data_IF_927286923383
#
_entry.id   IF_927286923383
#
_cell.length_a   1.000
_cell.length_b   1.000
_cell.length_c   1.000
_cell.angle_alpha   90.00
_cell.angle_beta   90.00
_cell.angle_gamma   90.00
#
_symmetry.space_group_name_H-M   'P 1'
#
loop_
_entity.id
_entity.type
_entity.pdbx_description
1 polymer ?
#
# COMPACT_ATOMS: atom_id res chain seq x y z
N UNK A 1 26.02 -7.62 6.85
CA UNK A 1 25.85 -7.51 5.59
C UNK A 1 24.65 -8.71 5.54
N UNK A 2 23.59 -9.08 5.54
CA UNK A 2 22.65 -9.92 5.31
C UNK A 2 22.00 -9.49 3.77
N UNK A 3 21.94 -10.48 2.79
CA UNK A 3 21.33 -10.36 1.36
C UNK A 3 20.48 -9.69 1.14
N UNK A 4 20.20 -8.47 0.01
CA UNK A 4 19.42 -9.05 -0.67
C UNK A 4 18.09 -9.48 -1.20
N UNK A 5 17.02 -8.96 -0.63
CA UNK A 5 15.65 -9.57 -0.44
C UNK A 5 15.01 -9.90 -1.97
N UNK A 6 15.49 -11.33 -2.47
CA UNK A 6 15.04 -11.87 -3.62
C UNK A 6 13.56 -12.58 -3.28
N UNK A 7 12.86 -12.36 -2.40
CA UNK A 7 12.04 -13.70 -2.10
C UNK A 7 10.57 -12.63 -2.47
N UNK A 8 10.79 -11.01 -2.20
CA UNK A 8 9.33 -10.01 -2.58
C UNK A 8 8.58 -10.56 -4.34
N UNK A 9 9.71 -10.80 -5.44
CA UNK A 9 9.81 -11.39 -6.94
C UNK A 9 9.46 -12.66 -6.90
N UNK A 10 10.05 -13.11 -6.32
CA UNK A 10 10.00 -15.22 -6.68
C UNK A 10 8.17 -15.87 -6.69
N UNK A 11 7.48 -15.96 -7.67
CA UNK A 11 6.61 -16.73 -7.88
C UNK A 11 6.65 -17.83 -6.58
N UNK A 12 7.47 -18.39 -6.27
CA UNK A 12 7.99 -19.58 -5.22
C UNK A 12 8.13 -19.10 -3.69
N UNK A 13 8.26 -17.93 -3.40
CA UNK A 13 8.00 -17.44 -2.15
C UNK A 13 6.76 -18.09 -1.49
N UNK A 14 6.91 -18.91 -0.31
CA UNK A 14 5.91 -19.41 0.67
C UNK A 14 5.13 -18.10 0.86
N UNK A 15 4.34 -18.41 1.32
CA UNK A 15 3.10 -17.23 2.69
C UNK A 15 3.74 -17.31 4.04
N UNK A 16 5.13 -17.85 4.41
CA UNK A 16 5.96 -17.34 5.63
C UNK A 16 7.04 -17.24 4.92
N UNK A 17 7.59 -17.00 4.27
CA UNK A 17 8.91 -16.08 3.63
C UNK A 17 8.28 -14.64 3.52
N UNK A 18 6.86 -14.19 2.95
CA UNK A 18 6.09 -12.93 2.89
C UNK A 18 6.49 -12.45 4.45
N UNK A 19 5.26 -13.61 4.94
CA UNK A 19 5.10 -13.06 6.31
C UNK A 19 6.48 -12.67 7.10
N UNK A 20 7.19 -13.50 7.42
CA UNK A 20 8.52 -13.04 7.67
C UNK A 20 9.51 -12.06 7.16
N UNK A 21 9.22 -11.34 5.77
CA UNK A 21 10.03 -9.95 5.37
C UNK A 21 9.02 -9.19 5.82
N UNK A 22 7.70 -9.12 6.21
CA UNK A 22 6.71 -7.78 6.47
C UNK A 22 6.63 -8.40 8.06
N UNK A 23 7.59 -9.07 8.76
CA UNK A 23 7.23 -9.05 10.18
C UNK A 23 8.89 -8.21 10.92
N UNK A 24 10.02 -8.27 9.91
CA UNK A 24 11.16 -8.02 10.30
C UNK A 24 11.08 -6.53 10.46
N UNK A 25 9.96 -5.90 10.02
CA UNK A 25 10.28 -4.41 9.72
C UNK A 25 8.45 -4.52 10.91
N UNK A 26 9.24 -3.57 11.97
CA UNK A 26 7.62 -3.20 12.65
C UNK A 26 7.15 -2.15 12.44
N UNK A 27 7.36 -1.14 11.62
CA UNK A 27 7.05 -0.27 11.27
C UNK A 27 6.07 -0.65 10.31
N UNK A 28 6.39 -1.25 9.13
CA UNK A 28 5.63 -1.82 8.19
C UNK A 28 4.77 -2.72 8.62
N UNK A 29 4.56 -3.37 9.47
CA UNK A 29 4.16 -4.66 10.11
C UNK A 29 2.60 -4.10 10.74
N UNK A 30 3.28 -3.06 11.58
CA UNK A 30 1.91 -2.36 12.71
C UNK A 30 0.70 -2.01 11.71
N UNK A 31 1.65 -0.89 10.81
CA UNK A 31 0.85 -0.11 9.72
C UNK A 31 -0.28 -0.95 9.01
N UNK A 32 0.05 -2.07 8.17
CA UNK A 32 -0.80 -3.04 7.33
C UNK A 32 -1.39 -4.07 8.14
N UNK A 33 -1.30 -4.47 9.77
CA UNK A 33 -2.10 -4.69 10.60
C UNK A 33 -3.01 -3.85 10.68
N UNK A 34 -2.97 -2.66 10.74
CA UNK A 34 -4.07 -1.73 11.19
C UNK A 34 -4.74 -1.18 10.15
N UNK A 35 -4.46 -1.04 9.05
CA UNK A 35 -5.01 -1.34 7.42
C UNK A 35 -5.64 -2.60 7.15
N UNK A 36 -5.46 -3.80 7.90
CA UNK A 36 -6.20 -5.01 7.49
C UNK A 36 -7.64 -4.95 8.42
N UNK A 37 -6.93 -4.35 9.64
CA UNK A 37 -8.41 -4.01 10.74
C UNK A 37 -8.95 -2.60 10.24
N UNK A 38 -8.78 -2.31 9.53
CA UNK A 38 -9.73 -1.13 9.17
C UNK A 38 -11.17 -1.39 8.64
N UNK A 39 -11.96 -0.44 8.92
CA UNK A 39 -13.54 -0.74 8.15
C UNK A 39 -13.25 -1.34 6.56
N UNK A 40 -12.41 -0.80 5.87
CA UNK A 40 -12.02 -1.58 4.73
C UNK A 40 -12.08 -2.93 4.44
N UNK A 41 -11.59 -3.56 5.32
CA UNK A 41 -11.72 -5.34 4.90
C UNK A 41 -12.86 -5.50 5.67
N UNK A 42 -13.09 -4.72 6.90
CA UNK A 42 -14.65 -5.42 7.63
C UNK A 42 -14.63 -6.62 8.08
N UNK A 43 -13.42 -7.28 8.60
CA UNK A 43 -13.25 -8.20 9.50
C UNK A 43 -13.90 -8.80 10.92
N UNK A 44 -14.84 -9.85 11.07
CA UNK A 44 -15.10 -9.65 12.39
C UNK A 44 -14.59 -9.83 13.44
N UNK A 45 -13.45 -10.35 13.17
CA UNK A 45 -12.79 -10.36 14.49
C UNK A 45 -10.91 -9.37 13.61
N UNK A 46 -10.56 -9.28 15.17
CA UNK A 46 -9.36 -8.58 14.62
C UNK A 46 -8.27 -9.87 14.83
N UNK A 47 -7.35 -8.84 13.21
CA UNK A 47 -6.00 -9.33 12.92
C UNK A 47 -4.77 -9.10 13.75
N UNK A 48 -4.24 -9.95 14.46
CA UNK A 48 -3.01 -9.45 15.49
C UNK A 48 -1.86 -9.87 14.55
N UNK A 49 -1.82 -10.63 13.62
CA UNK A 49 -0.62 -11.28 13.25
C UNK A 49 -0.19 -11.22 11.77
N UNK A 50 0.92 -10.75 11.29
CA UNK A 50 0.85 -10.90 9.88
C UNK A 50 0.86 -12.14 9.00
N UNK A 51 1.09 -13.65 9.77
CA UNK A 51 1.06 -14.88 8.90
C UNK A 51 -0.75 -14.97 9.12
N UNK A 52 -1.26 -14.15 9.80
CA UNK A 52 -3.12 -14.41 9.98
C UNK A 52 -3.56 -13.36 9.03
N UNK A 53 -3.05 -12.35 8.46
CA UNK A 53 -3.45 -11.65 7.36
C UNK A 53 -2.81 -11.71 6.11
N UNK A 54 -1.81 -12.83 6.14
CA UNK A 54 -1.48 -13.31 4.62
C UNK A 54 -2.51 -14.85 4.89
N UNK A 55 -2.96 -15.32 5.41
CA UNK A 55 -3.86 -16.48 5.32
C UNK A 55 -5.26 -15.79 4.98
N UNK A 56 -5.38 -14.78 5.54
CA UNK A 56 -7.02 -14.28 5.09
C UNK A 56 -6.91 -13.52 4.06
N UNK A 57 -5.83 -12.69 3.46
CA UNK A 57 -5.63 -11.97 2.25
C UNK A 57 -5.07 -12.74 1.10
N UNK A 58 -4.44 -13.57 1.45
CA UNK A 58 -3.33 -14.33 0.17
C UNK A 58 -2.46 -13.74 0.56
N UNK A 59 -1.30 -14.19 -0.08
CA UNK A 59 0.13 -14.01 -0.30
C UNK A 59 0.40 -12.58 -1.13
N UNK A 60 0.11 -12.87 -2.47
CA UNK A 60 0.45 -11.63 -3.31
C UNK A 60 -0.35 -10.56 -3.31
N UNK A 61 -1.45 -10.40 -2.10
CA UNK A 61 -2.46 -9.17 -2.40
C UNK A 61 -1.52 -8.69 -1.01
N UNK A 62 -1.23 -9.28 0.25
CA UNK A 62 -0.57 -8.59 1.14
C UNK A 62 0.71 -8.04 0.86
N UNK A 63 1.14 -8.69 0.14
CA UNK A 63 2.75 -7.97 -0.74
C UNK A 63 2.50 -6.75 -1.60
N UNK A 64 1.27 -6.97 -2.32
CA UNK A 64 1.08 -5.71 -3.09
C UNK A 64 1.07 -4.41 -2.15
N UNK A 65 -0.03 -5.10 -0.87
CA UNK A 65 -0.34 -3.46 -0.18
C UNK A 65 1.29 -3.54 0.95
N UNK A 66 1.57 -3.88 1.41
CA UNK A 66 3.22 -3.98 1.98
C UNK A 66 3.85 -3.12 0.84
N UNK A 67 4.13 -3.24 -0.41
CA UNK A 67 4.63 -2.42 -1.18
C UNK A 67 4.39 -0.72 -1.21
N UNK A 68 3.20 -0.76 -1.71
CA UNK A 68 2.02 0.68 -1.11
C UNK A 68 2.94 1.94 -0.51
N UNK A 69 2.38 0.48 1.17
CA UNK A 69 2.42 1.32 2.18
C UNK A 69 3.91 1.70 2.47
N UNK A 70 5.19 0.56 2.28
CA UNK A 70 6.62 1.04 1.76
C UNK A 70 6.88 2.41 1.18
N UNK A 71 5.91 2.13 -0.21
CA UNK A 71 5.90 3.53 -1.09
C UNK A 71 5.71 4.87 -0.25
N UNK A 72 4.54 5.09 0.80
CA UNK A 72 3.78 5.86 1.39
C UNK A 72 4.86 6.61 2.33
N UNK A 73 5.69 5.73 2.78
CA UNK A 73 6.59 6.45 3.86
C UNK A 73 7.81 7.09 3.02
N UNK A 74 8.23 6.78 1.95
CA UNK A 74 9.63 7.63 1.07
C UNK A 74 9.12 9.33 0.62
N UNK A 75 7.47 8.72 1.18
CA UNK A 75 7.30 10.60 0.44
C UNK A 75 6.81 11.15 1.92
N UNK A 76 6.84 10.77 2.95
CA UNK A 76 6.69 11.54 4.38
C UNK A 76 7.60 12.85 4.51
N UNK A 77 8.89 13.34 4.19
CA UNK A 77 9.13 14.16 4.12
C UNK A 77 9.08 15.73 2.81
N UNK A 78 7.88 15.52 2.00
CA UNK A 78 7.38 16.59 1.54
C UNK A 78 7.10 17.93 2.22
N UNK A 79 7.21 18.76 2.01
CA UNK A 79 7.23 19.88 2.68
C UNK A 79 5.65 19.99 2.35
N UNK A 80 4.49 20.08 3.47
CA UNK A 80 3.22 20.78 3.90
C UNK A 80 2.76 21.35 3.24
N UNK A 81 4.04 22.64 2.24
CA UNK A 81 3.27 23.95 1.82
C UNK A 81 3.01 23.56 0.33
N UNK A 82 3.97 22.72 -0.37
CA UNK A 82 3.51 21.72 -1.36
C UNK A 82 2.59 20.69 -1.80
N UNK A 83 2.69 19.97 -0.90
CA UNK A 83 1.23 19.01 -0.78
C UNK A 83 1.07 19.14 0.83
N UNK A 84 -0.71 18.89 1.07
CA UNK A 84 -1.16 18.20 2.08
C UNK A 84 -1.41 16.85 2.00
N UNK A 85 -0.10 16.24 2.66
CA UNK A 85 0.02 14.92 2.98
C UNK A 85 -1.51 14.12 3.05
N UNK A 86 -1.90 14.66 4.06
CA UNK A 86 -3.18 13.56 4.06
C UNK A 86 -4.35 13.88 3.53
N UNK A 87 -4.88 14.60 2.90
CA UNK A 87 -5.43 14.81 1.94
C UNK A 87 -5.47 14.00 0.43
N UNK A 88 -4.26 13.93 0.42
CA UNK A 88 -3.64 12.99 -0.70
C UNK A 88 -4.08 12.31 -0.64
N UNK A 89 -3.08 11.33 0.39
CA UNK A 89 -3.76 9.65 1.19
C UNK A 89 -5.31 9.34 1.08
N UNK A 90 -5.78 10.64 2.11
CA UNK A 90 -7.36 9.95 1.62
C UNK A 90 -7.33 10.25 0.70
N UNK A 91 -7.52 10.84 -0.74
CA UNK A 91 -7.69 10.50 -2.03
C UNK A 91 -7.37 9.73 -2.40
N UNK A 92 -6.21 8.77 -2.48
CA UNK A 92 -5.19 7.84 -2.54
C UNK A 92 -6.22 6.61 -2.42
N UNK A 93 -6.52 6.26 -1.26
CA UNK A 93 -7.08 5.21 -0.54
C UNK A 93 -8.21 5.35 -1.11
N UNK A 94 -9.39 6.50 -1.37
CA UNK A 94 -10.98 6.51 -1.76
C UNK A 94 -10.89 6.04 -3.30
N UNK A 95 -9.86 6.39 -4.12
CA UNK A 95 -9.51 5.65 -4.95
C UNK A 95 -9.16 4.07 -5.47
N UNK A 96 -8.45 3.94 -4.35
CA UNK A 96 -8.10 2.35 -4.07
C UNK A 96 -9.22 1.62 -3.88
N UNK A 97 -9.81 2.16 -2.80
CA UNK A 97 -11.39 1.02 -2.30
C UNK A 97 -12.40 1.25 -3.53
N UNK A 98 -12.17 2.87 -4.20
CA UNK A 98 -13.24 2.57 -5.53
C UNK A 98 -13.32 1.47 -6.68
N UNK A 99 -12.14 1.47 -7.00
CA UNK A 99 -11.32 0.80 -7.78
C UNK A 99 -11.62 -0.72 -7.41
N UNK A 100 -11.28 -1.20 -6.49
CA UNK A 100 -11.95 -2.42 -5.88
C UNK A 100 -13.31 -2.59 -5.83
N UNK A 101 -14.29 -2.05 -4.80
CA UNK A 101 -15.44 -1.93 -5.30
C UNK A 101 -15.96 -2.07 -6.58
N UNK A 102 -15.46 -1.40 -7.56
CA UNK A 102 -15.55 -1.38 -9.32
C UNK A 102 -15.46 -3.04 -9.60
N UNK A 103 -13.91 -3.35 -9.47
CA UNK A 103 -13.51 -4.62 -9.89
C UNK A 103 -14.20 -5.76 -9.12
N UNK A 104 -14.79 -5.81 -8.38
CA UNK A 104 -15.70 -6.54 -7.65
C UNK A 104 -17.14 -6.58 -8.05
N UNK A 105 -17.58 -5.70 -8.29
CA UNK A 105 -18.83 -5.28 -8.83
C UNK A 105 -19.11 -6.01 -9.92
N UNK A 106 -18.15 -5.68 -11.06
CA UNK A 106 -17.89 -6.78 -12.45
C UNK A 106 -17.36 -7.77 -12.34
N UNK A 107 -16.96 -8.58 -11.41
CA UNK A 107 -16.86 -10.08 -10.72
C UNK A 107 -15.27 -10.16 -11.51
N UNK A 108 -14.48 -9.00 -11.64
CA UNK A 108 -13.07 -9.06 -12.08
C UNK A 108 -12.38 -10.07 -11.45
N UNK A 109 -11.14 -10.96 -11.75
CA UNK A 109 -10.01 -11.56 -10.65
C UNK A 109 -9.69 -10.28 -10.27
N UNK A 110 -8.67 -10.89 -9.40
CA UNK A 110 -7.31 -9.92 -8.59
C UNK A 110 -7.73 -8.35 -8.07
N UNK A 111 -9.38 -8.50 -7.31
CA UNK A 111 -9.69 -7.05 -7.24
C UNK A 111 -8.48 -6.19 -6.33
N UNK A 112 -7.91 -6.61 -5.55
CA UNK A 112 -6.53 -6.40 -4.44
C UNK A 112 -5.53 -5.57 -5.30
N UNK A 113 -5.65 -6.15 -6.52
CA UNK A 113 -4.69 -5.46 -7.48
C UNK A 113 -5.06 -4.29 -8.09
N UNK A 114 -6.40 -3.58 -7.95
CA UNK A 114 -7.32 -2.94 -8.44
C UNK A 114 -7.05 -1.89 -7.54
N UNK A 115 -7.24 -1.98 -5.90
CA UNK A 115 -6.64 -1.18 -4.91
C UNK A 115 -5.41 -0.78 -5.02
N UNK A 116 -4.72 -1.39 -4.88
CA UNK A 116 -3.29 -1.11 -4.97
C UNK A 116 -2.99 0.32 -6.30
N UNK A 117 -3.55 -0.14 -7.80
CA UNK A 117 -3.53 1.27 -8.90
C UNK A 117 -4.11 2.16 -8.32
N UNK A 118 -5.38 1.75 -7.76
CA UNK A 118 -6.04 3.39 -7.45
C UNK A 118 -5.74 4.37 -6.00
N UNK A 119 -4.89 3.35 -5.21
CA UNK A 119 -4.00 3.93 -4.56
C UNK A 119 -3.04 4.58 -4.79
N UNK A 120 -2.12 4.14 -5.51
CA UNK A 120 -0.81 4.67 -6.57
C UNK A 120 -0.85 5.79 -7.83
N UNK A 121 -2.35 5.65 -8.60
CA UNK A 121 -2.44 6.45 -9.63
C UNK A 121 -2.16 7.78 -9.49
N UNK A 122 -1.85 8.59 -8.32
CA UNK A 122 -1.22 9.67 -8.32
C UNK A 122 0.13 10.04 -7.81
N UNK A 123 0.92 8.80 -7.83
CA UNK A 123 2.19 8.74 -6.74
C UNK A 123 3.16 9.54 -7.86
N UNK A 124 2.80 9.58 -9.38
CA UNK A 124 4.04 10.35 -9.91
C UNK A 124 3.87 11.94 -9.46
N UNK A 125 2.92 12.74 -8.80
CA UNK A 125 2.59 13.76 -8.37
C UNK A 125 3.47 13.77 -6.79
N UNK A 126 3.80 12.96 -6.42
CA UNK A 126 4.52 12.96 -5.60
C UNK A 126 6.26 13.18 -5.65
N UNK A 127 6.01 12.39 -6.64
CA UNK A 127 7.36 12.59 -7.39
C UNK A 127 8.19 13.80 -7.76
N UNK A 128 7.19 14.37 -8.59
CA UNK A 128 7.19 15.78 -9.14
C UNK A 128 7.71 16.75 -7.98
N UNK A 129 6.63 16.61 -6.83
CA UNK A 129 7.17 17.17 -5.95
C UNK A 129 8.37 17.44 -4.98
N UNK A 130 8.96 16.38 -5.07
CA UNK A 130 9.91 16.08 -4.45
C UNK A 130 11.31 16.65 -5.21
N UNK A 131 11.16 16.36 -6.75
CA UNK A 131 12.05 16.94 -7.91
C UNK A 131 12.37 18.10 -8.07
N UNK A 132 11.25 18.77 -8.33
CA UNK A 132 11.19 20.43 -8.68
C UNK A 132 9.84 20.86 -8.50
N UNK A 133 10.08 21.15 -7.04
CA UNK A 133 8.77 21.61 -6.35
C UNK A 133 8.30 23.01 -6.92
N UNK A 134 9.03 23.93 -7.11
CA UNK A 134 7.98 24.93 -7.75
C UNK A 134 7.00 24.79 -8.94
N UNK A 135 7.87 24.20 -10.23
CA UNK A 135 7.33 24.02 -11.34
C UNK A 135 5.79 22.10 -10.98
N UNK A 136 6.03 21.53 -9.89
CA UNK A 136 5.54 20.73 -10.17
C UNK A 136 3.91 21.95 -9.11
N UNK A 137 4.02 22.95 -8.31
CA UNK A 137 3.53 23.17 -8.04
C UNK A 137 2.54 24.88 -8.98
N UNK A 138 2.96 24.81 -9.91
CA UNK A 138 2.67 25.85 -11.11
C UNK A 138 1.54 24.78 -12.00
N UNK A 139 2.05 23.55 -12.30
CA UNK A 139 1.33 22.54 -13.02
C UNK A 139 0.60 21.84 -12.22
N UNK A 140 0.11 21.26 -10.53
CA UNK A 140 -0.32 20.66 -10.44
C UNK A 140 -1.26 21.71 -9.10
N UNK A 141 -1.84 22.68 -9.09
CA UNK A 141 -2.87 23.76 -8.49
C UNK A 141 -3.79 23.67 -9.79
#
# INVERSE_FOLDING_TARGET
MPPDHPAVDDPKSSMRDIAQIISADQSLSARLLRLVNSAFFGFPSKIDTISHAVTIIGKKQLRDLALATSVIQMFRGIPSHLIQVRPFWEHSIGCGIASRLLASFHKVPNIEQFFVTGLLHDIGRLILYNHNPEQAKEALT
#
